data_IF_616736190256
#
_entry.id   IF_616736190256
#
_cell.length_a   1.000
_cell.length_b   1.000
_cell.length_c   1.000
_cell.angle_alpha   90.00
_cell.angle_beta   90.00
_cell.angle_gamma   90.00
#
_symmetry.space_group_name_H-M   'P 1'
#
loop_
_entity.id
_entity.type
_entity.pdbx_description
1 polymer ?
#
# COMPACT_ATOMS: atom_id res chain seq x y z
N UNK A 1 -2.60 1.62 13.72
CA UNK A 1 -1.76 2.38 12.59
C UNK A 1 -1.34 3.98 12.93
N UNK A 2 -0.08 4.06 12.99
CA UNK A 2 0.27 5.76 13.47
C UNK A 2 0.10 7.05 12.34
N UNK A 3 -0.49 7.83 12.34
CA UNK A 3 -1.00 9.33 11.52
C UNK A 3 0.02 9.09 10.69
N UNK A 4 1.38 8.74 10.51
CA UNK A 4 2.27 8.96 9.53
C UNK A 4 2.31 8.02 8.65
N UNK A 5 2.27 6.50 9.11
CA UNK A 5 2.16 5.49 7.98
C UNK A 5 0.52 5.46 6.93
N UNK A 6 -0.20 6.10 7.47
CA UNK A 6 -1.65 6.19 7.29
C UNK A 6 -1.12 7.26 5.72
N UNK A 7 -0.75 8.60 6.42
CA UNK A 7 -0.15 9.40 4.77
C UNK A 7 1.04 8.97 4.02
N UNK A 8 1.58 8.85 4.33
CA UNK A 8 2.73 7.49 3.86
C UNK A 8 2.26 6.23 2.35
N UNK A 9 1.09 5.80 3.63
CA UNK A 9 0.35 5.05 2.36
C UNK A 9 -0.41 5.15 1.54
N UNK A 10 -1.62 6.41 1.48
CA UNK A 10 -2.04 7.53 0.92
C UNK A 10 -1.12 8.11 -0.44
N UNK A 11 -0.20 8.74 -0.24
CA UNK A 11 0.57 9.64 -0.89
C UNK A 11 1.08 8.62 -1.93
N UNK A 12 1.92 7.08 -1.38
CA UNK A 12 2.39 6.33 -2.20
C UNK A 12 1.49 5.46 -3.04
N UNK A 13 0.18 5.79 -2.19
CA UNK A 13 -0.97 4.59 -3.23
C UNK A 13 -1.09 5.81 -4.24
N UNK A 14 -1.84 6.59 -4.21
CA UNK A 14 -2.19 8.30 -5.10
C UNK A 14 -1.20 8.02 -6.14
N UNK A 15 0.40 8.47 -5.69
CA UNK A 15 1.54 8.01 -6.58
C UNK A 15 1.76 6.82 -7.80
N UNK A 16 1.61 5.86 -6.72
CA UNK A 16 1.42 4.47 -7.61
C UNK A 16 0.79 4.17 -9.24
N UNK A 17 -0.59 4.85 -8.39
CA UNK A 17 -2.21 4.93 -9.54
C UNK A 17 -2.09 5.93 -10.60
N UNK A 18 -1.52 7.00 -9.98
CA UNK A 18 -1.01 7.76 -11.08
C UNK A 18 0.12 7.57 -11.94
N UNK A 19 0.83 7.19 -11.65
CA UNK A 19 2.23 6.56 -12.50
C UNK A 19 1.01 5.08 -13.20
N UNK A 20 0.44 4.17 -12.89
CA UNK A 20 -0.39 3.52 -13.79
C UNK A 20 -1.08 3.77 -14.44
N UNK A 21 -1.87 5.27 -14.14
CA UNK A 21 -2.79 5.77 -15.22
C UNK A 21 -2.28 6.38 -16.41
N UNK A 22 -0.81 6.93 -16.44
CA UNK A 22 0.39 7.36 -16.99
C UNK A 22 0.66 6.49 -17.98
N UNK A 23 1.67 5.51 -17.79
CA UNK A 23 1.83 3.92 -18.38
C UNK A 23 0.53 3.04 -19.05
N UNK A 24 -0.48 2.73 -18.55
CA UNK A 24 -1.71 1.91 -18.72
C UNK A 24 -2.73 2.80 -19.75
N UNK A 25 -2.82 3.95 -19.33
CA UNK A 25 -3.78 4.80 -19.78
C UNK A 25 -4.78 4.77 -18.57
N UNK A 26 -5.79 5.70 -18.92
CA UNK A 26 -7.14 5.53 -18.18
C UNK A 26 -8.11 4.03 -17.91
N UNK A 27 -7.98 3.98 -17.27
CA UNK A 27 -8.51 2.65 -16.59
C UNK A 27 -8.98 2.81 -15.23
N UNK A 28 -10.21 2.08 -15.08
CA UNK A 28 -11.11 2.08 -14.17
C UNK A 28 -9.98 1.99 -12.97
N UNK A 29 -9.68 0.71 -12.74
CA UNK A 29 -8.83 0.02 -11.98
C UNK A 29 -7.50 1.09 -11.10
N UNK A 30 -6.91 2.08 -11.60
CA UNK A 30 -6.04 3.18 -10.93
C UNK A 30 -6.58 3.76 -10.42
N UNK A 31 -8.28 4.00 -10.79
CA UNK A 31 -8.79 5.55 -10.86
C UNK A 31 -9.09 4.89 -9.61
N UNK A 32 -9.98 3.56 -8.81
CA UNK A 32 -10.52 3.24 -8.10
C UNK A 32 -9.87 3.42 -6.85
N UNK A 33 -8.13 3.01 -6.76
CA UNK A 33 -7.22 2.87 -6.12
C UNK A 33 -6.90 4.70 -5.75
N UNK A 34 -6.98 5.19 -6.88
CA UNK A 34 -6.44 6.44 -6.16
C UNK A 34 -7.59 7.39 -5.26
N UNK A 35 -9.00 6.87 -5.28
CA UNK A 35 -9.69 7.15 -4.69
C UNK A 35 -9.65 6.61 -3.12
N UNK A 36 -9.01 5.44 -3.58
CA UNK A 36 -8.99 4.99 -1.79
C UNK A 36 -7.55 5.14 -1.41
N UNK A 37 -6.86 5.64 -1.79
CA UNK A 37 -5.24 6.91 -1.42
C UNK A 37 -5.68 7.62 -0.60
N UNK A 38 -6.51 8.57 -1.81
CA UNK A 38 -7.29 9.69 -1.10
C UNK A 38 -8.45 10.22 0.59
N UNK A 39 -9.06 8.51 0.26
CA UNK A 39 -9.68 7.99 1.25
C UNK A 39 -9.48 7.96 2.73
N UNK A 40 -7.90 6.99 2.32
CA UNK A 40 -7.24 6.99 3.73
C UNK A 40 -6.59 7.95 4.48
N UNK A 41 -6.06 9.16 3.01
CA UNK A 41 -5.78 10.23 3.78
C UNK A 41 -7.53 11.15 5.01
N UNK A 42 -8.15 11.13 4.08
CA UNK A 42 -9.29 11.59 4.67
C UNK A 42 -9.67 11.08 5.60
N UNK A 43 -9.85 10.11 5.93
CA UNK A 43 -9.55 8.96 7.47
C UNK A 43 -9.03 9.59 8.82
N UNK A 44 -8.00 10.49 8.60
CA UNK A 44 -7.53 11.31 9.83
C UNK A 44 -7.87 12.63 10.65
N UNK A 45 -9.53 12.90 9.80
CA UNK A 45 -10.26 13.40 10.29
C UNK A 45 -11.69 13.22 11.25
N UNK A 46 -11.51 11.97 10.42
CA UNK A 46 -12.92 11.03 11.15
C UNK A 46 -12.48 10.13 11.92
N UNK A 47 -12.19 9.81 13.69
CA UNK A 47 -11.81 8.55 13.92
C UNK A 47 -12.54 7.25 13.72
N UNK A 48 -13.93 7.40 13.76
CA UNK A 48 -15.06 6.43 13.50
C UNK A 48 -14.42 5.87 11.83
N UNK A 49 -13.95 6.43 11.20
CA UNK A 49 -13.83 5.41 9.86
C UNK A 49 -12.39 5.25 9.86
N UNK A 50 -11.49 5.49 10.62
CA UNK A 50 -10.07 5.09 10.97
C UNK A 50 -9.89 3.68 11.10
N UNK A 51 -10.88 2.88 11.55
CA UNK A 51 -10.62 1.35 11.36
C UNK A 51 -11.10 1.15 9.85
N UNK A 52 -11.77 1.36 9.53
CA UNK A 52 -12.17 0.75 7.93
C UNK A 52 -10.88 1.54 7.12
N UNK A 53 -10.08 2.42 7.42
CA UNK A 53 -9.24 2.76 6.15
C UNK A 53 -7.90 2.18 6.81
N UNK A 54 -7.73 1.58 8.07
CA UNK A 54 -6.81 0.68 8.37
C UNK A 54 -6.94 -0.79 7.46
N UNK A 55 -8.21 -1.23 7.59
CA UNK A 55 -8.44 -2.47 7.12
C UNK A 55 -8.03 -2.42 6.01
N UNK A 56 -8.80 -1.27 4.59
CA UNK A 56 -8.34 -1.02 3.76
C UNK A 56 -6.82 -1.04 3.36
N UNK A 57 -6.19 -0.07 3.86
CA UNK A 57 -4.22 0.15 3.98
C UNK A 57 -4.18 -1.01 4.04
N UNK A 58 -4.60 -2.12 5.25
CA UNK A 58 -3.50 -3.59 4.80
C UNK A 58 -4.00 -4.36 3.74
N UNK A 59 -5.56 -4.52 3.48
CA UNK A 59 -5.53 -5.18 2.15
C UNK A 59 -4.79 -4.68 1.04
N UNK A 60 -4.91 -3.22 0.95
CA UNK A 60 -3.53 -2.99 -0.32
C UNK A 60 -2.49 -3.13 -0.24
N UNK A 61 -1.83 -3.46 1.02
CA UNK A 61 -0.32 -3.92 1.33
C UNK A 61 -0.52 -5.27 0.94
N UNK A 62 -1.25 -6.34 1.06
CA UNK A 62 -1.18 -7.70 0.49
C UNK A 62 -1.99 -7.61 -1.00
N UNK A 63 -1.95 -6.90 -1.52
CA UNK A 63 -2.42 -6.66 -2.78
C UNK A 63 -1.55 -5.69 -3.82
N UNK A 64 -0.38 -5.07 -3.09
CA UNK A 64 1.04 -4.52 -3.59
C UNK A 64 1.67 -6.06 -3.50
N UNK A 65 1.52 -6.56 -2.64
CA UNK A 65 2.80 -7.88 -2.82
C UNK A 65 2.14 -8.89 -3.75
N UNK A 66 0.79 -9.07 -4.11
CA UNK A 66 0.24 -10.34 -5.32
C UNK A 66 0.59 -9.38 -6.24
N UNK A 67 0.47 -8.04 -6.86
CA UNK A 67 1.27 -7.33 -7.67
C UNK A 67 2.51 -7.47 -8.49
N UNK A 68 3.18 -7.56 -7.05
CA UNK A 68 4.69 -7.65 -7.48
C UNK A 68 4.77 -8.94 -7.89
N UNK A 69 4.64 -10.09 -7.17
CA UNK A 69 4.26 -11.48 -7.60
C UNK A 69 3.91 -11.97 -9.17
N UNK A 70 2.93 -11.14 -9.35
CA UNK A 70 2.76 -10.81 -10.78
C UNK A 70 3.12 -10.46 -12.00
N UNK A 71 3.77 -9.52 -11.29
CA UNK A 71 4.81 -8.65 -12.04
C UNK A 71 6.41 -9.26 -12.09
N UNK A 72 6.40 -9.86 -11.14
CA UNK A 72 7.83 -11.16 -11.52
C UNK A 72 7.77 -12.19 -12.34
N UNK A 73 6.48 -12.70 -12.26
CA UNK A 73 5.80 -13.49 -13.26
C UNK A 73 5.71 -13.38 -14.54
N UNK A 74 4.93 -12.26 -14.88
CA UNK A 74 5.14 -11.59 -16.28
C UNK A 74 6.46 -10.97 -16.56
N UNK A 75 7.40 -10.59 -15.86
CA UNK A 75 8.78 -10.61 -16.45
C UNK A 75 9.96 -11.71 -16.91
N UNK A 76 9.01 -12.95 -16.12
CA UNK A 76 9.89 -14.12 -16.18
C UNK A 76 9.32 -14.62 -17.37
N UNK A 77 7.99 -14.47 -18.10
CA UNK A 77 7.43 -15.17 -19.17
C UNK A 77 7.89 -14.37 -20.29
N UNK A 78 8.63 -13.15 -19.73
CA UNK A 78 8.24 -12.04 -21.47
C UNK A 78 9.66 -12.51 -21.38
N UNK A 79 10.49 -13.00 -21.01
CA UNK A 79 11.88 -13.13 -21.68
C UNK A 79 12.89 -12.21 -22.08
N UNK A 80 12.53 -10.82 -21.79
CA UNK A 80 12.78 -9.31 -22.24
C UNK A 80 13.61 -8.94 -21.04
N UNK A 81 14.80 -9.17 -20.39
CA UNK A 81 15.48 -7.95 -19.64
C UNK A 81 15.89 -6.55 -20.12
N UNK A 82 15.08 -6.20 -20.81
CA UNK A 82 14.99 -4.74 -20.96
C UNK A 82 13.61 -4.49 -20.43
N UNK A 83 13.62 -4.47 -19.23
CA UNK A 83 12.71 -3.44 -18.37
C UNK A 83 12.79 -2.14 -18.50
N UNK A 84 12.07 -1.63 -19.30
CA UNK A 84 11.69 -0.23 -19.37
C UNK A 84 11.96 0.40 -18.16
N UNK A 85 12.74 1.46 -17.90
CA UNK A 85 12.67 2.36 -16.96
C UNK A 85 11.29 3.01 -16.16
N UNK A 86 10.29 2.75 -16.92
CA UNK A 86 9.00 2.87 -16.08
C UNK A 86 9.10 1.68 -15.54
N UNK A 87 9.04 0.41 -15.59
CA UNK A 87 9.07 -0.62 -15.06
C UNK A 87 9.61 -0.50 -13.77
N UNK A 88 10.73 -0.40 -13.43
CA UNK A 88 11.52 -0.17 -11.88
C UNK A 88 11.04 0.90 -11.37
N UNK A 89 10.49 1.81 -11.58
CA UNK A 89 9.59 2.94 -11.03
C UNK A 89 8.89 2.56 -10.57
N UNK A 90 7.53 1.78 -11.14
CA UNK A 90 6.39 0.63 -10.66
C UNK A 90 6.81 -0.37 -9.54
N UNK A 91 7.56 -0.96 -9.50
CA UNK A 91 8.00 -2.22 -8.85
C UNK A 91 8.53 -1.43 -7.51
N UNK A 92 9.74 -0.26 -7.89
CA UNK A 92 9.73 0.81 -6.54
C UNK A 92 8.54 1.62 -5.60
N UNK A 93 7.38 1.75 -6.86
CA UNK A 93 6.20 2.16 -5.87
C UNK A 93 5.49 0.98 -5.01
N UNK A 94 4.94 0.12 -5.90
CA UNK A 94 4.46 -1.21 -5.16
C UNK A 94 5.41 -1.80 -3.81
N UNK A 95 6.65 -1.94 -4.26
CA UNK A 95 7.36 -2.19 -2.59
C UNK A 95 7.31 -1.36 -1.93
N UNK A 96 7.27 0.04 -2.15
CA UNK A 96 6.98 0.80 -1.14
C UNK A 96 5.66 1.32 -0.48
N UNK A 97 4.47 0.93 -1.07
CA UNK A 97 3.51 0.65 -1.31
C UNK A 97 2.97 -0.45 0.07
N UNK A 98 3.61 -1.76 -0.48
CA UNK A 98 3.44 -3.25 0.21
C UNK A 98 4.33 -3.03 1.36
N UNK A 99 5.47 -2.32 1.57
CA UNK A 99 6.07 -2.11 3.48
C UNK A 99 5.24 -1.53 4.07
N UNK A 100 4.73 0.23 3.49
CA UNK A 100 3.87 0.63 4.12
C UNK A 100 1.94 0.32 4.45
N UNK A 101 1.75 -0.69 4.04
CA UNK A 101 0.27 -1.35 3.53
C UNK A 101 0.85 -2.28 4.55
N UNK A 102 1.80 -3.25 4.64
CA UNK A 102 2.01 -4.22 5.84
C UNK A 102 2.80 -3.73 7.03
N UNK A 103 3.57 -2.64 7.44
CA UNK A 103 3.60 -1.93 8.71
C UNK A 103 2.76 -1.97 9.47
N UNK A 104 1.13 -1.75 9.16
CA UNK A 104 -0.13 -1.92 9.47
C UNK A 104 -0.09 -3.63 10.30
N UNK A 105 0.33 -4.57 9.48
CA UNK A 105 0.42 -5.68 10.77
C UNK A 105 1.53 -6.06 11.44
N UNK A 106 2.36 -5.81 11.09
CA UNK A 106 3.99 -5.83 12.21
C UNK A 106 3.90 -4.95 13.67
N UNK A 107 3.02 -3.79 13.15
CA UNK A 107 3.38 -2.79 14.06
C UNK A 107 2.40 -2.61 15.22
N UNK A 108 1.37 -3.21 14.81
CA UNK A 108 0.13 -3.65 15.71
C UNK A 108 0.49 -4.59 16.50
N UNK A 109 1.20 -5.15 16.47
CA UNK A 109 1.82 -6.99 17.19
C UNK A 109 2.20 -5.94 18.36
N UNK A 110 3.56 -5.01 18.05
CA UNK A 110 4.25 -4.38 18.92
C UNK A 110 4.27 -3.65 20.08
N UNK A 111 2.38 -3.34 20.10
CA UNK A 111 1.74 -2.56 21.23
C UNK A 111 1.00 -3.57 22.21
N UNK A 112 1.33 -5.03 22.02
CA UNK A 112 0.50 -5.75 23.21
C UNK A 112 1.19 -4.84 24.70
N UNK A 113 0.65 -4.48 25.64
CA UNK A 113 1.41 -3.97 27.13
C UNK A 113 1.55 -5.31 27.48
N UNK A 114 2.64 -5.06 27.82
CA UNK A 114 2.76 -6.01 28.56
C UNK A 114 2.50 -5.70 30.29
N UNK A 115 1.04 -5.92 30.53
CA UNK A 115 0.39 -5.59 31.71
C UNK A 115 0.56 -6.70 32.53
N UNK A 116 0.90 -7.66 32.58
CA UNK A 116 1.45 -8.82 33.79
C UNK A 116 2.34 -9.08 34.33
N UNK A 117 2.78 -7.98 35.51
CA UNK A 117 3.56 -7.96 36.54
C UNK A 117 3.56 -6.72 37.62
N UNK A 118 2.40 -6.56 37.65
CA UNK A 118 1.96 -5.92 38.90
C UNK A 118 1.11 -6.50 39.91
N UNK A 119 1.33 -7.79 40.52
CA UNK A 119 0.26 -8.50 41.78
C UNK A 119 1.19 -9.22 42.55
N UNK A 120 1.04 -8.93 43.66
CA UNK A 120 2.07 -9.27 44.56
C UNK A 120 3.62 -8.62 45.23
#
# INVERSE_FOLDING_TARGET
MTLVFKWLFGLITVATSGVSLLVFGLSWWPLVFVFLGLFVIASNYWQSIDYIATLLARLGGVLALLGIALLLIAANVGSSFHLSPSYWVMIGLMSLMAVSGCSGFFWALSLEPSTSKQES
#
